data_IF_685416082190
#
_entry.id   IF_685416082190
#
_cell.length_a   1.000
_cell.length_b   1.000
_cell.length_c   1.000
_cell.angle_alpha   90.00
_cell.angle_beta   90.00
_cell.angle_gamma   90.00
#
_symmetry.space_group_name_H-M   'P 1'
#
loop_
_entity.id
_entity.type
_entity.pdbx_description
1 polymer ?
#
# COMPACT_ATOMS: atom_id res chain seq x y z
N UNK A 1 14.32 -2.23 24.98
CA UNK A 1 13.85 -3.40 24.14
C UNK A 1 13.96 -3.39 22.84
N UNK A 2 14.30 -4.04 21.97
CA UNK A 2 14.71 -3.87 20.44
C UNK A 2 13.71 -3.93 19.81
N UNK A 3 13.82 -2.68 18.77
CA UNK A 3 12.53 -2.40 18.07
C UNK A 3 12.43 -3.13 16.91
N UNK A 4 11.63 -3.89 16.58
CA UNK A 4 11.62 -4.39 15.16
C UNK A 4 10.93 -3.91 13.98
N UNK A 5 11.40 -3.59 12.99
CA UNK A 5 10.85 -2.79 11.58
C UNK A 5 10.78 -3.78 10.38
N UNK A 6 9.70 -3.77 9.99
CA UNK A 6 9.60 -4.81 8.47
C UNK A 6 9.55 -3.51 7.47
N UNK A 7 10.29 -3.80 6.77
CA UNK A 7 10.31 -2.45 5.69
C UNK A 7 9.87 -3.41 4.03
N UNK A 8 9.48 -2.03 3.74
CA UNK A 8 9.13 -2.61 1.83
C UNK A 8 9.07 -1.41 0.70
N UNK A 9 9.20 -1.32 -0.42
CA UNK A 9 8.86 -0.67 -1.05
C UNK A 9 8.47 -0.91 -2.41
N UNK A 10 8.44 -0.27 -3.41
CA UNK A 10 7.91 -0.77 -4.77
C UNK A 10 6.66 -1.42 -4.80
N UNK A 11 5.59 -1.70 -3.99
CA UNK A 11 4.21 -2.29 -4.51
C UNK A 11 3.64 -2.36 -5.62
N UNK A 12 4.05 -1.13 -6.57
CA UNK A 12 3.27 -0.56 -7.46
C UNK A 12 1.38 -1.47 -7.35
N UNK A 13 0.68 -0.82 -6.13
CA UNK A 13 -0.28 -0.83 -6.40
C UNK A 13 -1.21 -0.46 -7.44
N UNK A 14 -1.90 -1.05 -8.32
CA UNK A 14 -2.95 -0.78 -9.21
C UNK A 14 -2.08 -0.23 -10.84
N UNK A 15 -1.16 -0.95 -10.66
CA UNK A 15 -0.76 -1.19 -12.22
C UNK A 15 -1.20 -1.35 -13.30
N UNK A 16 -1.16 -1.04 -14.19
CA UNK A 16 -2.57 -1.36 -14.83
C UNK A 16 -2.26 -2.67 -15.99
N UNK A 17 -0.76 -2.88 -16.04
CA UNK A 17 -0.03 -4.39 -17.19
C UNK A 17 -1.08 -4.06 -18.60
N UNK A 18 -1.17 -2.99 -19.69
CA UNK A 18 -1.90 -3.03 -20.64
C UNK A 18 -1.38 -4.38 -21.80
N UNK A 19 -0.13 -4.82 -20.94
CA UNK A 19 0.45 -5.32 -22.70
C UNK A 19 -0.36 -6.89 -22.39
N UNK A 20 -0.76 -7.17 -21.27
CA UNK A 20 -1.56 -8.67 -21.08
C UNK A 20 -3.11 -8.29 -21.73
N UNK A 21 -3.54 -9.59 -21.36
CA UNK A 21 -5.37 -10.08 -21.68
C UNK A 21 -5.97 -8.94 -20.47
N UNK A 22 -7.00 -9.11 -20.40
CA UNK A 22 -8.37 -8.68 -19.26
C UNK A 22 -7.68 -9.73 -18.04
N UNK A 23 -7.90 -11.03 -18.26
CA UNK A 23 -7.87 -11.97 -17.12
C UNK A 23 -6.76 -12.07 -16.66
N UNK A 24 -5.30 -12.12 -17.20
CA UNK A 24 -3.94 -12.35 -16.72
C UNK A 24 -4.31 -10.55 -16.50
N UNK A 25 -4.56 -9.46 -16.26
CA UNK A 25 -4.54 -8.38 -16.24
C UNK A 25 -4.69 -8.24 -14.63
N UNK A 26 -5.88 -8.83 -14.67
CA UNK A 26 -6.94 -8.59 -13.14
C UNK A 26 -6.26 -9.79 -12.17
N UNK A 27 -5.35 -11.18 -12.57
CA UNK A 27 -4.47 -11.98 -11.95
C UNK A 27 -3.20 -10.80 -11.22
N UNK A 28 -2.95 -10.33 -12.46
CA UNK A 28 -1.60 -9.51 -12.16
C UNK A 28 -1.77 -8.86 -11.03
N UNK A 29 -2.86 -7.58 -11.15
CA UNK A 29 -3.34 -6.77 -9.99
C UNK A 29 -3.53 -7.75 -8.70
N UNK A 30 -4.33 -8.59 -8.53
CA UNK A 30 -4.51 -9.53 -7.73
C UNK A 30 -3.50 -9.96 -6.66
N UNK A 31 -1.94 -10.33 -7.73
CA UNK A 31 -1.58 -10.57 -6.83
C UNK A 31 -0.62 -9.57 -6.38
N UNK A 32 -0.62 -8.35 -6.71
CA UNK A 32 -0.06 -7.55 -5.92
C UNK A 32 -0.29 -7.01 -4.82
N UNK A 33 -1.89 -6.86 -4.42
CA UNK A 33 -2.55 -6.76 -3.11
C UNK A 33 -2.27 -8.35 -2.48
N UNK A 34 -2.09 -9.10 -2.72
CA UNK A 34 -1.62 -10.90 -1.87
C UNK A 34 -0.31 -10.57 -1.11
N UNK A 35 0.64 -10.22 -2.15
CA UNK A 35 1.59 -9.73 -1.75
C UNK A 35 1.88 -8.78 -0.79
N UNK A 36 0.89 -7.89 -0.48
CA UNK A 36 1.27 -6.81 0.45
C UNK A 36 0.23 -7.57 1.64
N UNK A 37 -0.54 -8.27 1.38
CA UNK A 37 -0.68 -9.78 2.68
C UNK A 37 0.15 -10.17 3.27
N UNK A 38 0.48 -10.65 2.67
CA UNK A 38 1.41 -11.43 3.00
C UNK A 38 2.57 -10.78 3.61
N UNK A 39 2.63 -9.57 3.30
CA UNK A 39 3.86 -8.69 3.94
C UNK A 39 3.48 -8.18 5.81
N UNK A 40 1.75 -7.92 5.18
CA UNK A 40 1.18 -7.53 7.17
C UNK A 40 1.49 -8.81 7.71
N UNK A 41 1.25 -10.00 7.07
CA UNK A 41 1.01 -11.21 7.81
C UNK A 41 2.39 -11.27 8.34
N UNK A 42 3.81 -11.61 7.43
CA UNK A 42 4.97 -11.47 8.39
C UNK A 42 5.01 -10.98 9.30
N UNK A 43 4.91 -9.18 9.23
CA UNK A 43 5.12 -8.49 9.88
C UNK A 43 4.64 -8.54 11.68
N UNK A 44 3.05 -9.34 11.07
CA UNK A 44 2.37 -9.65 12.71
C UNK A 44 3.12 -10.75 13.31
N UNK A 45 3.35 -11.88 12.36
CA UNK A 45 3.84 -13.13 12.64
C UNK A 45 5.37 -12.74 13.68
N UNK A 46 6.16 -11.87 13.12
CA UNK A 46 7.81 -11.34 13.45
C UNK A 46 7.26 -10.40 15.16
N UNK A 47 6.22 -9.81 15.50
CA UNK A 47 5.64 -8.78 16.42
C UNK A 47 6.50 -7.74 15.97
N UNK A 48 6.52 -7.22 14.51
CA UNK A 48 6.88 -6.10 14.11
C UNK A 48 6.24 -4.70 14.85
N UNK A 49 6.95 -4.07 15.52
CA UNK A 49 6.47 -3.08 16.09
C UNK A 49 5.94 -1.64 14.64
N UNK A 50 7.19 -1.57 13.78
CA UNK A 50 6.36 -0.70 12.84
C UNK A 50 6.48 -1.06 11.43
N UNK A 51 5.80 -1.06 10.15
CA UNK A 51 5.52 -1.37 9.14
C UNK A 51 5.89 -0.37 8.15
N UNK A 52 6.82 0.22 7.51
CA UNK A 52 7.54 1.10 6.38
C UNK A 52 7.54 0.38 5.07
N UNK A 53 6.46 1.69 5.01
CA UNK A 53 6.55 1.64 3.37
C UNK A 53 7.21 2.63 2.48
N UNK A 54 8.71 2.39 1.60
CA UNK A 54 9.48 3.97 1.43
C UNK A 54 9.19 3.98 0.02
N UNK A 55 8.23 4.41 -0.42
CA UNK A 55 7.94 4.13 -1.64
C UNK A 55 7.25 3.79 -2.67
N UNK A 56 6.54 4.61 -3.72
CA UNK A 56 6.10 3.80 -4.70
C UNK A 56 4.83 2.59 -4.17
N UNK A 57 3.86 2.57 -3.10
CA UNK A 57 3.03 1.70 -2.55
C UNK A 57 2.01 1.89 -4.09
N UNK A 58 2.09 2.90 -4.24
CA UNK A 58 0.72 2.90 -5.61
C UNK A 58 1.36 3.15 -6.82
N UNK A 59 1.14 2.39 -8.07
CA UNK A 59 1.95 2.85 -9.88
C UNK A 59 1.61 3.91 -9.74
N UNK A 60 0.76 5.17 -9.60
CA UNK A 60 0.30 6.15 -9.95
C UNK A 60 -0.33 6.69 -8.77
N UNK A 61 -0.58 8.16 -9.23
CA UNK A 61 -0.98 9.30 -8.33
C UNK A 61 -2.13 9.61 -8.53
N UNK A 62 -2.69 8.61 -9.75
CA UNK A 62 -4.42 8.82 -10.10
C UNK A 62 -4.67 7.05 -9.85
N UNK A 63 -4.30 6.31 -8.88
CA UNK A 63 -4.91 4.99 -8.86
C UNK A 63 -6.13 5.21 -8.78
N UNK A 64 -7.44 4.35 -8.92
CA UNK A 64 -8.56 4.07 -8.48
C UNK A 64 -8.64 3.83 -6.95
N UNK A 65 -9.74 4.70 -6.54
CA UNK A 65 -10.59 4.46 -5.32
C UNK A 65 -10.55 3.57 -4.85
N UNK A 66 -10.82 2.29 -5.09
CA UNK A 66 -11.61 1.25 -4.52
C UNK A 66 -9.86 0.00 -4.61
N UNK A 67 -9.31 0.52 -5.50
CA UNK A 67 -7.59 0.15 -4.66
C UNK A 67 -6.79 0.81 -3.61
N UNK A 68 -7.23 2.08 -3.24
CA UNK A 68 -6.84 3.02 -2.16
C UNK A 68 -7.34 2.13 -0.81
N UNK A 69 -8.83 1.97 -1.06
CA UNK A 69 -9.73 1.53 0.34
C UNK A 69 -9.66 -0.16 0.58
N UNK A 70 -8.81 -0.97 -0.41
CA UNK A 70 -8.58 -1.99 -0.25
C UNK A 70 -7.32 -1.97 0.23
N UNK A 71 -6.71 -1.04 0.03
CA UNK A 71 -4.81 -1.26 -0.04
C UNK A 71 -5.20 -0.90 1.82
N UNK A 72 -5.40 0.37 2.27
CA UNK A 72 -6.10 0.64 3.62
C UNK A 72 -6.13 -0.44 4.42
N UNK A 73 -7.52 -1.56 3.79
CA UNK A 73 -7.79 -2.87 4.60
C UNK A 73 -6.60 -3.05 4.92
N UNK A 74 -6.19 -3.94 4.02
CA UNK A 74 -4.91 -4.87 4.36
C UNK A 74 -3.84 -4.04 5.65
N UNK A 75 -3.59 -2.51 5.41
CA UNK A 75 -2.69 -2.17 6.25
C UNK A 75 -3.39 -1.91 7.90
N UNK A 76 -4.71 -1.67 7.84
CA UNK A 76 -4.68 -1.85 8.92
C UNK A 76 -4.93 -3.32 9.51
N UNK A 77 -4.81 -4.35 8.70
CA UNK A 77 -4.68 -5.12 9.98
C UNK A 77 -3.11 -5.62 10.08
N UNK A 78 -2.28 -4.45 10.54
CA UNK A 78 -1.35 -4.56 11.05
C UNK A 78 -1.38 -4.79 12.33
N UNK A 79 -1.09 -5.16 13.45
CA UNK A 79 -1.07 -5.40 15.34
C UNK A 79 0.11 -4.40 15.92
N UNK A 80 1.10 -3.79 14.73
CA UNK A 80 2.10 -3.64 15.71
C UNK A 80 1.89 -2.02 15.99
N UNK A 81 2.63 -0.71 16.19
CA UNK A 81 2.63 0.29 16.53
C UNK A 81 1.73 0.86 15.75
N UNK A 82 2.89 1.29 14.70
CA UNK A 82 2.56 2.43 13.69
C UNK A 82 2.58 1.84 11.82
N UNK A 83 2.23 1.74 11.10
CA UNK A 83 2.11 2.05 9.71
C UNK A 83 2.56 3.53 9.15
N UNK A 84 4.25 3.78 8.59
CA UNK A 84 4.38 4.79 8.17
C UNK A 84 4.97 4.73 6.41
N UNK A 85 4.33 5.39 5.79
CA UNK A 85 3.94 5.40 4.22
C UNK A 85 4.90 6.82 3.63
N UNK A 86 5.66 6.33 2.71
CA UNK A 86 6.39 7.49 2.43
C UNK A 86 6.52 7.63 0.54
N UNK A 87 5.89 8.83 0.29
CA UNK A 87 6.07 8.63 -1.12
C UNK A 87 6.88 8.48 -1.74
N UNK A 88 7.33 7.66 -3.11
CA UNK A 88 8.14 7.78 -4.16
C UNK A 88 7.84 8.27 -5.12
N UNK A 89 8.55 7.96 -6.61
CA UNK A 89 8.53 8.91 -8.05
C UNK A 89 7.46 8.00 -8.80
N UNK A 90 6.81 7.61 -8.27
CA UNK A 90 5.47 7.13 -9.00
C UNK A 90 4.26 7.48 -8.49
N UNK A 91 3.85 7.32 -7.19
CA UNK A 91 2.80 7.84 -6.36
C UNK A 91 3.62 9.63 -5.41
N UNK A 92 3.92 10.32 -6.15
CA UNK A 92 4.97 11.62 -5.66
C UNK A 92 3.88 12.68 -4.61
N UNK A 93 4.25 13.15 -3.65
CA UNK A 93 3.49 13.87 -3.16
C UNK A 93 4.08 15.66 -3.52
N UNK A 94 3.34 15.95 -3.95
CA UNK A 94 3.06 17.34 -4.12
C UNK A 94 2.30 18.39 -3.89
N UNK A 95 2.01 18.38 -2.36
CA UNK A 95 0.94 18.88 -1.13
C UNK A 95 -0.35 18.27 -1.27
N UNK A 96 -0.84 18.72 -0.31
CA UNK A 96 -2.01 18.05 0.32
C UNK A 96 -3.05 17.19 -0.71
N UNK A 97 -3.00 18.27 -1.86
CA UNK A 97 -3.92 18.04 -2.78
C UNK A 97 -3.71 17.29 -3.79
N UNK A 98 -2.57 16.19 -3.69
CA UNK A 98 -1.89 15.43 -4.55
C UNK A 98 -3.02 14.35 -4.76
N UNK A 99 -3.40 14.01 -5.32
CA UNK A 99 -5.31 13.16 -5.70
C UNK A 99 -5.21 11.77 -5.12
N UNK A 100 -4.06 10.59 -5.46
CA UNK A 100 -3.56 9.55 -4.60
C UNK A 100 -3.39 10.03 -2.97
N UNK A 101 -2.72 10.63 -2.70
CA UNK A 101 -2.59 11.12 -1.47
C UNK A 101 -3.44 11.87 0.13
N UNK A 102 -4.61 12.44 -1.08
CA UNK A 102 -6.06 12.83 -0.45
C UNK A 102 -7.12 12.13 0.02
N UNK A 103 -6.99 10.88 -1.35
CA UNK A 103 -8.14 9.62 -0.75
C UNK A 103 -7.29 8.59 -0.13
N UNK A 104 -6.67 8.83 -0.07
CA UNK A 104 -5.83 8.00 0.69
C UNK A 104 -5.62 8.04 2.19
N UNK A 105 -5.47 9.56 2.35
CA UNK A 105 -5.53 10.10 4.04
C UNK A 105 -7.27 10.21 4.61
N UNK A 106 -8.38 10.32 3.46
CA UNK A 106 -9.77 10.46 3.60
C UNK A 106 -10.41 8.82 3.63
N UNK A 107 -9.49 7.58 3.47
CA UNK A 107 -9.83 6.44 3.19
C UNK A 107 -9.18 5.69 4.91
N UNK A 108 -7.90 6.23 4.96
CA UNK A 108 -7.42 5.85 6.40
C UNK A 108 -8.15 6.66 7.80
N UNK A 109 -8.33 7.70 7.40
CA UNK A 109 -9.36 8.35 8.56
C UNK A 109 -10.27 7.43 9.12
N UNK A 110 -11.25 7.40 7.99
CA UNK A 110 -12.60 6.40 8.08
C UNK A 110 -12.10 5.06 8.69
N UNK A 111 -11.11 4.88 8.33
CA UNK A 111 -11.02 3.33 8.72
C UNK A 111 -10.33 3.12 10.05
N UNK A 112 -10.03 4.13 10.76
CA UNK A 112 -9.02 4.24 12.02
C UNK A 112 -9.59 4.17 13.32
#
# INVERSE_FOLDING_TARGET
MPIRIVHTADNHIGMPFRQHEDETRNQLLEERFEALERLIDTANNNHADFFVISGDLFDSTRVKTPYIERTVGILTKFTGTSVLVLPGNHDFYAGDDTEVWKRFQKVSSECS
#
